data_IF_034749490883
#
_entry.id   IF_034749490883
#
_cell.length_a   1.000
_cell.length_b   1.000
_cell.length_c   1.000
_cell.angle_alpha   90.00
_cell.angle_beta   90.00
_cell.angle_gamma   90.00
#
_symmetry.space_group_name_H-M   'P 1'
#
loop_
_entity.id
_entity.type
_entity.pdbx_description
1 polymer ?
#
# COMPACT_ATOMS: atom_id res chain seq x y z
N UNK A 1 -18.43 -15.12 -13.93
CA UNK A 1 -16.85 -15.90 -13.97
C UNK A 1 -15.99 -16.60 -13.03
N UNK A 2 -15.21 -17.52 -13.54
CA UNK A 2 -13.98 -18.14 -12.96
C UNK A 2 -12.71 -17.61 -12.94
N UNK A 3 -12.41 -16.58 -11.61
CA UNK A 3 -10.86 -16.21 -11.69
C UNK A 3 -9.69 -16.65 -11.46
N UNK A 4 -8.79 -17.19 -11.69
CA UNK A 4 -7.40 -17.59 -11.41
C UNK A 4 -6.69 -16.47 -11.24
N UNK A 5 -6.41 -16.44 -9.27
CA UNK A 5 -5.14 -15.60 -9.24
C UNK A 5 -3.44 -15.62 -8.65
N UNK A 6 -2.96 -15.29 -9.26
CA UNK A 6 -1.36 -15.89 -8.96
C UNK A 6 -0.88 -14.87 -8.31
N UNK A 7 -0.34 -15.33 -7.06
CA UNK A 7 0.24 -14.30 -6.02
C UNK A 7 -1.02 -14.25 -4.30
N UNK A 8 -0.38 -14.58 -3.51
CA UNK A 8 -1.42 -14.03 -2.12
C UNK A 8 -0.85 -12.70 -1.41
N UNK A 9 -0.20 -11.63 -1.88
CA UNK A 9 0.07 -11.00 -1.53
C UNK A 9 -1.30 -9.85 -1.50
N UNK A 10 -0.58 -8.49 -1.51
CA UNK A 10 -2.10 -7.32 -0.94
C UNK A 10 -2.92 -7.29 -2.48
N UNK A 11 -2.33 -7.28 -3.68
CA UNK A 11 -2.62 -6.86 -4.98
C UNK A 11 -3.64 -7.94 -5.52
N UNK A 12 -3.13 -9.57 -5.18
CA UNK A 12 -4.03 -10.25 -5.35
C UNK A 12 -5.07 -11.02 -4.40
N UNK A 13 -4.74 -10.52 -3.14
CA UNK A 13 -5.90 -10.29 -1.80
C UNK A 13 -6.64 -9.14 -2.39
N UNK A 14 -6.55 -7.80 -3.06
CA UNK A 14 -7.26 -7.35 -3.16
C UNK A 14 -8.31 -7.69 -4.62
N UNK A 15 -7.35 -8.16 -5.51
CA UNK A 15 -8.43 -8.47 -6.83
C UNK A 15 -9.53 -9.36 -6.66
N UNK A 16 -8.85 -10.41 -5.47
CA UNK A 16 -9.51 -11.72 -5.09
C UNK A 16 -10.94 -11.06 -4.21
N UNK A 17 -10.78 -10.03 -3.08
CA UNK A 17 -11.55 -9.41 -2.73
C UNK A 17 -12.75 -8.70 -3.47
N UNK A 18 -12.88 -7.70 -4.43
CA UNK A 18 -13.13 -7.24 -5.25
C UNK A 18 -14.07 -8.16 -6.15
N UNK A 19 -13.32 -9.49 -6.84
CA UNK A 19 -14.06 -10.44 -7.41
C UNK A 19 -15.04 -11.48 -6.61
N UNK A 20 -14.75 -11.18 -5.61
CA UNK A 20 -15.78 -11.77 -5.06
C UNK A 20 -17.27 -11.12 -4.59
N UNK A 21 -16.76 -9.79 -4.31
CA UNK A 21 -18.23 -8.80 -4.23
C UNK A 21 -19.10 -8.99 -5.53
N UNK A 22 -18.29 -8.70 -6.41
CA UNK A 22 -18.52 -8.84 -7.66
C UNK A 22 -19.81 -10.18 -8.45
N UNK A 23 -19.34 -11.12 -7.28
CA UNK A 23 -20.39 -12.22 -7.21
C UNK A 23 -19.55 -13.14 -8.46
N UNK A 24 -18.16 -13.26 -8.30
CA UNK A 24 -17.03 -14.40 -9.44
C UNK A 24 -16.76 -15.37 -8.26
N UNK A 25 -16.48 -16.37 -8.95
CA UNK A 25 -15.74 -17.90 -8.29
C UNK A 25 -14.37 -17.30 -8.98
N UNK A 26 -13.72 -17.54 -7.56
CA UNK A 26 -11.86 -16.98 -7.40
C UNK A 26 -11.40 -18.37 -6.81
N UNK A 27 -9.81 -18.49 -7.42
CA UNK A 27 -9.44 -19.24 -6.88
C UNK A 27 -7.90 -19.16 -7.28
N UNK A 28 -7.36 -18.44 -6.06
CA UNK A 28 -6.00 -17.03 -5.53
C UNK A 28 -5.15 -18.65 -5.33
N UNK A 29 -3.99 -18.35 -5.75
CA UNK A 29 -2.64 -19.52 -5.62
C UNK A 29 -1.50 -18.57 -5.08
N UNK A 30 -0.88 -19.20 -4.31
CA UNK A 30 0.01 -18.86 -3.50
C UNK A 30 1.03 -19.98 -3.91
N UNK A 31 2.61 -19.46 -3.83
CA UNK A 31 3.56 -20.54 -3.80
C UNK A 31 4.19 -20.85 -2.58
N UNK A 32 4.02 -20.25 -1.87
CA UNK A 32 4.26 -20.36 -0.13
C UNK A 32 3.05 -21.05 0.43
N UNK A 33 3.76 -21.17 2.05
CA UNK A 33 2.41 -21.44 2.93
C UNK A 33 1.28 -19.94 2.57
N UNK A 34 2.17 -19.14 3.29
CA UNK A 34 1.65 -17.71 3.48
C UNK A 34 2.59 -16.62 2.44
N UNK A 35 1.72 -15.16 2.00
CA UNK A 35 2.79 -14.64 1.60
C UNK A 35 3.51 -13.69 2.18
N UNK A 36 4.88 -14.09 1.69
CA UNK A 36 5.93 -13.65 2.82
C UNK A 36 6.83 -12.36 2.08
N UNK A 37 6.61 -11.91 1.22
CA UNK A 37 7.38 -10.59 0.23
C UNK A 37 6.97 -9.49 0.47
N UNK A 38 7.18 -8.28 -0.10
CA UNK A 38 6.90 -6.64 -0.22
C UNK A 38 5.38 -6.80 0.81
N UNK A 39 4.49 -7.49 0.33
CA UNK A 39 3.13 -7.05 1.52
C UNK A 39 3.32 -7.24 3.07
N UNK A 40 4.06 -7.94 3.62
CA UNK A 40 4.09 -8.11 4.64
C UNK A 40 5.67 -7.80 5.32
N UNK A 41 6.08 -6.99 4.47
CA UNK A 41 7.21 -6.11 5.12
C UNK A 41 7.69 -4.80 4.73
N UNK A 42 6.97 -3.71 4.92
CA UNK A 42 6.68 -2.76 4.48
C UNK A 42 6.30 -1.94 5.72
N UNK A 43 5.60 -0.50 5.87
CA UNK A 43 5.38 0.31 7.13
C UNK A 43 3.93 0.05 7.54
N UNK A 44 3.34 -0.76 6.46
CA UNK A 44 1.81 -0.46 6.24
C UNK A 44 1.32 0.90 6.35
N UNK A 45 1.59 1.66 5.35
CA UNK A 45 1.26 3.08 5.35
C UNK A 45 0.26 3.03 4.11
N UNK A 46 -1.18 3.72 4.23
CA UNK A 46 -1.97 3.79 2.92
C UNK A 46 -1.98 5.28 2.90
N UNK A 47 -1.16 5.59 2.48
CA UNK A 47 -0.37 7.09 2.05
C UNK A 47 -0.88 8.05 0.31
N UNK A 48 -1.56 8.92 1.27
CA UNK A 48 -1.83 9.81 0.11
C UNK A 48 -1.31 11.35 0.25
N UNK A 49 -0.44 11.63 1.20
CA UNK A 49 0.29 12.71 0.81
C UNK A 49 1.39 12.84 0.02
N UNK A 50 2.30 11.72 0.25
CA UNK A 50 3.27 12.11 -1.24
C UNK A 50 3.00 11.32 -1.98
N UNK A 51 1.40 11.72 -2.79
CA UNK A 51 1.49 10.94 -3.93
C UNK A 51 1.39 12.13 -5.27
N UNK A 52 1.89 11.35 -5.92
CA UNK A 52 2.05 12.61 -7.78
C UNK A 52 0.18 12.95 -7.56
N UNK A 53 0.10 14.21 -8.35
CA UNK A 53 -0.77 15.12 -8.42
C UNK A 53 -1.66 14.70 -9.50
N UNK A 54 -2.73 14.66 -10.25
CA UNK A 54 -3.71 13.92 -10.77
C UNK A 54 -4.13 12.15 -10.69
N UNK A 55 -3.86 11.74 -11.48
CA UNK A 55 -4.70 10.23 -11.28
C UNK A 55 -3.31 9.21 -10.26
N UNK A 56 -2.50 9.48 -10.19
CA UNK A 56 -1.86 8.65 -8.71
C UNK A 56 -2.59 9.33 -7.69
N UNK A 57 -2.91 10.63 -7.22
CA UNK A 57 -3.51 11.09 -6.42
C UNK A 57 -5.05 10.73 -6.05
N UNK A 58 -5.92 10.69 -6.85
CA UNK A 58 -7.22 10.40 -7.34
C UNK A 58 -7.06 8.22 -6.95
N UNK A 59 -6.22 8.38 -7.75
CA UNK A 59 -6.49 6.44 -7.05
C UNK A 59 -5.93 6.64 -5.37
N UNK A 60 -5.25 7.27 -5.05
CA UNK A 60 -4.83 7.34 -3.71
C UNK A 60 -5.70 7.33 -2.82
N UNK A 61 -6.50 8.71 -2.62
CA UNK A 61 -7.69 9.13 -2.23
C UNK A 61 -8.74 7.91 -2.46
N UNK A 62 -8.66 7.63 -3.86
CA UNK A 62 -10.28 6.11 -3.91
C UNK A 62 -9.68 5.00 -2.87
N UNK A 63 -8.29 4.44 -3.11
CA UNK A 63 -7.39 3.48 -2.08
C UNK A 63 -8.25 3.75 -0.50
N UNK A 64 -7.78 4.83 -0.05
CA UNK A 64 -8.09 5.04 1.13
C UNK A 64 -9.67 5.00 1.67
N UNK A 65 -10.76 5.42 0.42
CA UNK A 65 -11.76 5.23 0.99
C UNK A 65 -12.57 3.52 0.99
N UNK A 66 -11.52 3.29 0.23
CA UNK A 66 -11.32 1.48 0.25
C UNK A 66 -11.34 0.77 1.28
N UNK A 67 -9.70 1.56 1.22
CA UNK A 67 -9.86 0.61 3.20
C UNK A 67 -10.54 0.99 4.31
N UNK A 68 -11.38 2.59 4.47
CA UNK A 68 -12.59 2.26 4.82
C UNK A 68 -13.69 1.36 5.08
N UNK A 69 -14.01 1.27 3.53
CA UNK A 69 -14.98 0.44 3.61
C UNK A 69 -14.59 -1.29 3.68
N UNK A 70 -13.02 -1.72 3.66
CA UNK A 70 -12.76 -2.90 3.78
C UNK A 70 -12.54 -3.36 5.70
N UNK A 71 -12.49 -1.79 6.20
CA UNK A 71 -12.86 -2.17 7.65
C UNK A 71 -14.02 -2.25 8.55
N UNK A 72 -14.87 -1.42 7.61
CA UNK A 72 -15.98 -1.63 8.03
C UNK A 72 -16.63 -2.75 7.78
N UNK A 73 -16.41 -3.96 6.57
CA UNK A 73 -16.65 -5.21 6.35
C UNK A 73 -15.95 -6.11 7.20
N UNK A 74 -14.69 -5.97 7.57
CA UNK A 74 -13.62 -7.11 8.47
C UNK A 74 -13.23 -5.80 9.93
N UNK A 75 -13.92 -6.09 10.52
CA UNK A 75 -13.28 -5.43 11.80
C UNK A 75 -11.96 -5.66 12.77
N UNK A 76 -11.76 -6.77 12.27
CA UNK A 76 -10.20 -7.64 12.74
C UNK A 76 -9.49 -7.09 12.35
N UNK A 77 -9.73 -6.16 11.24
CA UNK A 77 -8.49 -5.56 10.59
C UNK A 77 -7.64 -4.75 11.36
N UNK A 78 -6.68 -4.99 11.95
CA UNK A 78 -5.94 -3.71 12.40
C UNK A 78 -5.52 -2.51 11.34
N UNK A 79 -6.77 -1.88 10.93
CA UNK A 79 -6.52 -0.55 10.14
C UNK A 79 -6.78 0.96 10.98
N UNK A 80 -6.44 1.75 11.04
CA UNK A 80 -6.37 3.38 11.81
C UNK A 80 -6.19 4.46 10.85
N UNK A 81 -7.44 5.34 11.05
CA UNK A 81 -7.44 6.01 9.82
C UNK A 81 -6.83 7.24 10.77
N UNK A 82 -5.42 7.08 11.21
CA UNK A 82 -4.77 7.66 11.92
C UNK A 82 -3.72 9.43 11.57
N UNK A 83 -3.92 9.50 10.45
CA UNK A 83 -3.15 10.21 9.98
C UNK A 83 -1.94 10.75 10.41
N UNK A 84 -1.08 11.24 8.93
CA UNK A 84 0.41 11.35 8.97
C UNK A 84 0.83 13.04 9.53
N UNK A 85 2.30 13.31 10.38
CA UNK A 85 3.17 14.63 10.27
C UNK A 85 4.12 13.99 9.77
N UNK A 86 4.35 14.86 8.52
CA UNK A 86 5.81 15.32 8.25
C UNK A 86 6.40 16.56 8.95
N UNK A 87 7.53 16.66 9.72
CA UNK A 87 8.12 16.98 10.56
C UNK A 87 8.80 18.34 10.07
N UNK A 88 8.97 19.58 10.02
CA UNK A 88 9.61 20.47 9.94
C UNK A 88 11.07 20.72 11.12
N UNK A 89 12.28 20.92 10.77
CA UNK A 89 13.04 21.22 11.65
C UNK A 89 13.77 22.63 11.41
N UNK A 90 14.10 22.76 10.01
CA UNK A 90 14.11 24.24 9.44
C UNK A 90 13.13 25.20 9.00
N UNK A 91 13.32 26.08 8.62
CA UNK A 91 12.83 27.37 7.69
C UNK A 91 12.32 26.60 6.47
N UNK A 92 13.11 26.18 5.54
CA UNK A 92 13.01 26.13 4.55
C UNK A 92 11.94 24.76 4.28
N UNK A 93 11.96 23.96 4.92
CA UNK A 93 10.96 23.19 5.34
C UNK A 93 9.46 23.39 5.39
N UNK A 94 9.64 24.66 6.25
CA UNK A 94 8.16 25.00 6.38
C UNK A 94 7.84 25.78 5.10
N UNK A 95 9.07 26.56 4.45
CA UNK A 95 8.50 27.63 3.21
C UNK A 95 8.10 26.26 1.92
N UNK A 96 8.69 25.05 1.87
CA UNK A 96 8.44 24.17 1.17
C UNK A 96 6.32 23.99 1.84
N UNK A 97 6.35 23.80 2.99
CA UNK A 97 5.01 23.28 3.06
C UNK A 97 3.70 24.32 3.38
N UNK A 98 4.19 25.68 2.87
CA UNK A 98 4.03 26.58 2.57
C UNK A 98 3.15 26.74 1.34
N UNK A 99 4.01 26.68 0.61
CA UNK A 99 4.05 26.34 -0.99
C UNK A 99 3.33 25.15 -1.53
N UNK A 100 3.23 23.91 -0.93
CA UNK A 100 2.28 22.92 -1.28
C UNK A 100 0.77 23.18 -1.00
N UNK A 101 0.71 23.86 0.18
CA UNK A 101 -0.11 24.34 0.54
C UNK A 101 -1.17 25.06 -0.81
N UNK A 102 -0.64 25.57 -1.70
CA UNK A 102 -1.34 26.84 -2.86
C UNK A 102 -1.25 25.95 -3.93
N UNK A 103 -0.82 24.66 -3.84
CA UNK A 103 -1.05 23.64 -5.27
C UNK A 103 -2.48 23.71 -5.42
N UNK A 104 -3.12 23.43 -6.53
CA UNK A 104 -4.18 23.51 -6.96
C UNK A 104 -5.21 22.58 -6.03
N UNK A 105 -4.28 20.83 -6.13
CA UNK A 105 -4.42 19.96 -5.34
C UNK A 105 -4.51 19.57 -4.21
N UNK A 106 -3.69 20.52 -3.36
CA UNK A 106 -3.74 20.63 -1.96
C UNK A 106 -5.18 20.18 -1.18
N UNK A 107 -6.61 21.06 -1.61
CA UNK A 107 -7.61 20.56 -0.74
C UNK A 107 -7.80 19.08 -0.69
N UNK A 108 -7.33 18.37 -2.11
CA UNK A 108 -7.78 16.97 -2.09
C UNK A 108 -6.86 15.89 -0.86
N UNK A 109 -5.64 16.66 -0.41
CA UNK A 109 -5.02 15.82 0.13
C UNK A 109 -5.84 16.32 2.06
N UNK A 110 -6.38 17.32 2.28
CA UNK A 110 -7.13 17.99 3.40
C UNK A 110 -5.53 18.41 4.09
N UNK A 111 -4.67 19.04 3.55
CA UNK A 111 -3.29 19.20 4.18
C UNK A 111 -3.28 20.33 5.47
N UNK A 112 -2.65 20.93 6.68
CA UNK A 112 -2.45 21.19 7.35
C UNK A 112 -1.73 21.54 7.62
N UNK A 113 -0.94 22.81 7.98
CA UNK A 113 0.52 23.21 8.71
C UNK A 113 0.09 23.31 10.00
N UNK A 114 0.74 22.95 11.17
CA UNK A 114 0.50 22.93 12.53
C UNK A 114 1.63 23.64 13.36
N UNK A 115 1.58 24.20 13.85
CA UNK A 115 2.79 24.64 14.71
C UNK A 115 3.50 23.34 16.06
N UNK A 116 4.24 24.03 16.63
CA UNK A 116 4.47 22.57 17.68
C UNK A 116 3.84 22.19 18.68
N UNK A 117 2.67 23.06 19.11
CA UNK A 117 2.11 22.91 20.85
C UNK A 117 0.24 21.92 19.98
N UNK A 118 0.33 22.62 18.38
CA UNK A 118 -0.98 21.60 17.90
C UNK A 118 0.01 20.51 17.02
N UNK A 119 0.70 20.21 16.96
CA UNK A 119 1.48 19.15 16.24
C UNK A 119 1.50 18.23 17.61
N UNK A 120 2.16 18.55 19.02
CA UNK A 120 2.31 17.97 19.85
C UNK A 120 0.79 17.63 20.89
N UNK A 121 -0.30 18.03 20.60
CA UNK A 121 -1.62 18.18 20.55
C UNK A 121 -2.08 16.24 19.92
N UNK A 122 -1.61 16.30 18.67
CA UNK A 122 -2.03 15.21 17.82
C UNK A 122 -0.85 13.89 18.06
N UNK A 123 -0.06 14.49 18.45
CA UNK A 123 1.25 13.13 18.97
C UNK A 123 1.78 13.06 20.24
N UNK A 124 1.51 13.12 21.74
CA UNK A 124 1.82 13.70 22.61
C UNK A 124 3.22 12.97 22.92
N UNK A 125 3.53 12.08 22.08
CA UNK A 125 4.70 10.80 22.09
C UNK A 125 6.02 11.33 21.24
N UNK A 126 5.69 12.70 20.76
CA UNK A 126 7.03 13.17 19.71
C UNK A 126 7.66 14.29 20.59
N UNK A 127 9.13 13.84 20.11
CA UNK A 127 9.76 14.37 21.13
C UNK A 127 11.12 14.97 19.79
N UNK A 128 12.13 15.91 20.59
CA UNK A 128 12.80 16.19 19.43
C UNK A 128 12.97 17.94 18.85
N UNK A 129 13.67 18.46 18.39
CA UNK A 129 13.50 19.84 17.91
C UNK A 129 12.77 20.05 16.80
N UNK A 130 11.45 19.94 16.65
CA UNK A 130 10.53 20.38 15.11
C UNK A 130 9.87 21.61 15.57
N UNK A 131 9.73 22.09 14.20
CA UNK A 131 9.22 23.91 14.57
C UNK A 131 7.72 23.77 14.37
N UNK A 132 7.56 23.05 13.11
CA UNK A 132 6.15 22.63 12.56
C UNK A 132 5.86 21.61 12.04
N UNK A 133 5.16 20.93 11.90
CA UNK A 133 4.67 19.70 11.18
C UNK A 133 3.61 20.05 9.90
N UNK A 134 3.45 19.45 8.94
CA UNK A 134 2.43 19.40 7.87
C UNK A 134 1.64 17.68 8.08
N UNK A 135 0.89 18.41 8.85
CA UNK A 135 -0.63 17.58 8.67
C UNK A 135 -1.33 16.24 7.46
N UNK A 136 -1.31 15.66 7.59
CA UNK A 136 -2.30 14.77 6.47
C UNK A 136 -3.39 13.87 6.75
N UNK A 137 -4.57 14.42 7.41
CA UNK A 137 -5.27 13.20 8.49
C UNK A 137 -5.81 12.80 7.48
N UNK A 138 -5.84 12.04 6.03
CA UNK A 138 -6.00 11.13 4.88
C UNK A 138 -5.64 10.23 5.20
N UNK A 139 -4.00 10.13 5.58
CA UNK A 139 -3.28 8.92 5.70
C UNK A 139 -3.72 8.30 6.68
N UNK A 140 -3.34 6.93 6.86
CA UNK A 140 -3.83 5.88 7.60
C UNK A 140 -2.54 4.85 7.49
N UNK A 141 -2.44 3.92 8.92
CA UNK A 141 -2.25 2.90 8.57
C UNK A 141 -2.63 1.13 8.73
N UNK A 142 -1.92 0.56 8.11
CA UNK A 142 -2.56 -1.20 8.42
C UNK A 142 -1.51 -1.88 9.14
N UNK A 143 -1.71 -3.05 9.97
CA UNK A 143 -0.85 -3.90 10.32
C UNK A 143 -0.08 -4.97 9.01
N UNK A 144 0.96 -4.32 8.41
CA UNK A 144 1.16 -5.61 6.90
C UNK A 144 1.67 -6.87 7.70
N UNK A 145 1.92 -7.68 8.66
CA UNK A 145 1.99 -8.82 9.59
C UNK A 145 0.12 -9.38 9.37
N UNK A 146 -0.94 -8.70 9.53
CA UNK A 146 -1.78 -9.35 9.90
C UNK A 146 -3.04 -9.42 8.76
N UNK A 147 -2.66 -7.86 8.44
CA UNK A 147 -4.05 -7.44 6.63
C UNK A 147 -3.77 -8.85 6.07
N UNK A 148 -3.40 -9.30 5.38
CA UNK A 148 -3.57 -10.36 4.12
C UNK A 148 -3.86 -11.75 4.78
N UNK A 149 -3.74 -12.19 6.36
CA UNK A 149 -4.66 -13.05 7.07
C UNK A 149 -6.15 -12.75 7.06
N UNK A 150 -6.33 -11.52 7.57
CA UNK A 150 -7.56 -10.74 8.18
C UNK A 150 -8.65 -10.89 6.82
N UNK A 151 -7.51 -10.44 5.72
CA UNK A 151 -8.89 -10.16 4.77
C UNK A 151 -8.94 -11.80 3.52
N UNK A 152 -8.36 -12.57 4.38
CA UNK A 152 -7.91 -14.28 3.62
C UNK A 152 -9.28 -15.00 4.29
N UNK A 153 -9.07 -15.00 5.48
CA UNK A 153 -9.84 -15.30 6.68
C UNK A 153 -11.49 -15.07 6.42
N UNK A 154 -11.81 -13.55 6.15
CA UNK A 154 -12.93 -13.04 5.62
C UNK A 154 -13.48 -13.73 4.42
N UNK A 155 -12.49 -13.84 3.23
CA UNK A 155 -12.49 -14.68 1.90
C UNK A 155 -12.73 -16.03 1.93
N UNK A 156 -12.94 -16.64 3.09
CA UNK A 156 -12.82 -18.28 2.83
C UNK A 156 -14.13 -17.74 3.60
N UNK A 157 -14.99 -17.41 4.09
CA UNK A 157 -16.55 -17.33 4.70
C UNK A 157 -17.34 -17.64 3.37
N UNK A 158 -16.55 -17.10 2.13
CA UNK A 158 -17.54 -17.12 1.22
C UNK A 158 -17.11 -18.56 0.30
N UNK A 159 -17.85 -19.37 0.16
CA UNK A 159 -18.00 -20.74 -0.58
C UNK A 159 -17.50 -20.21 -2.74
N UNK A 160 -17.56 -19.55 -2.76
CA UNK A 160 -17.08 -18.88 -4.05
C UNK A 160 -15.56 -19.02 -4.07
N UNK A 161 -14.53 -18.74 -3.09
CA UNK A 161 -13.22 -18.14 -3.11
C UNK A 161 -12.83 -19.57 -2.18
N UNK A 162 -11.49 -20.07 -3.00
CA UNK A 162 -11.12 -21.34 -3.12
C UNK A 162 -9.73 -20.78 -2.86
N UNK A 163 -8.86 -20.35 -1.82
CA UNK A 163 -7.29 -20.86 -0.94
C UNK A 163 -6.43 -21.96 -1.77
N UNK A 164 -5.65 -21.48 -2.52
CA UNK A 164 -4.54 -22.77 -2.52
C UNK A 164 -3.04 -22.04 -2.34
N UNK A 165 -2.18 -22.49 -1.47
CA UNK A 165 -0.97 -22.41 -1.07
C UNK A 165 -0.01 -23.52 -1.02
N UNK A 166 1.48 -23.22 -1.11
CA UNK A 166 2.12 -24.14 -1.48
C UNK A 166 2.19 -24.42 -3.01
N UNK A 167 1.65 -23.59 -3.94
CA UNK A 167 2.03 -23.81 -5.42
C UNK A 167 2.10 -23.17 -5.87
N UNK A 168 3.58 -23.64 -6.56
CA UNK A 168 4.23 -22.73 -7.23
C UNK A 168 3.43 -22.82 -8.61
N UNK A 169 3.07 -21.66 -9.70
CA UNK A 169 2.98 -21.72 -10.90
C UNK A 169 3.81 -21.92 -11.71
N UNK A 170 3.88 -22.17 -12.79
CA UNK A 170 5.18 -22.04 -13.60
C UNK A 170 4.74 -21.81 -15.26
N UNK A 171 3.84 -21.68 -15.39
CA UNK A 171 3.25 -21.86 -16.72
C UNK A 171 1.82 -21.19 -16.55
N UNK A 172 1.36 -20.15 -17.52
CA UNK A 172 -0.10 -19.42 -17.92
C UNK A 172 -0.45 -19.64 -19.42
N UNK A 173 -1.13 -20.33 -20.07
CA UNK A 173 -1.94 -20.57 -20.99
C UNK A 173 -3.09 -19.94 -20.88
N UNK A 174 -3.56 -19.12 -22.18
CA UNK A 174 -4.90 -18.47 -22.41
C UNK A 174 -5.26 -18.59 -24.03
N UNK A 175 -6.55 -18.90 -24.75
CA UNK A 175 -6.88 -18.54 -25.43
C UNK A 175 -7.86 -17.86 -25.85
N UNK A 176 -9.07 -17.22 -26.89
CA UNK A 176 -10.10 -16.36 -26.73
C UNK A 176 -11.35 -16.83 -25.90
N UNK A 177 -11.51 -17.98 -25.05
CA UNK A 177 -12.61 -18.63 -24.80
C UNK A 177 -11.95 -19.00 -22.83
N UNK A 178 -10.78 -19.71 -22.67
CA UNK A 178 -10.70 -19.92 -21.48
C UNK A 178 -9.10 -19.29 -21.34
N UNK A 179 -8.56 -20.16 -20.02
CA UNK A 179 -7.54 -19.45 -19.31
C UNK A 179 -6.80 -20.75 -18.46
N UNK A 180 -5.59 -20.70 -18.45
CA UNK A 180 -5.18 -21.88 -17.28
C UNK A 180 -4.04 -21.90 -16.72
N UNK A 181 -3.69 -22.20 -15.55
CA UNK A 181 -2.64 -22.56 -15.06
C UNK A 181 -2.07 -23.78 -14.70
N UNK A 182 -0.83 -23.77 -14.97
CA UNK A 182 0.02 -24.88 -14.12
C UNK A 182 1.15 -25.03 -13.35
N UNK A 183 0.46 -25.48 -12.24
CA UNK A 183 1.80 -25.40 -11.21
C UNK A 183 2.76 -26.56 -11.24
N UNK A 184 4.13 -26.34 -10.62
CA UNK A 184 4.80 -27.24 -10.72
C UNK A 184 4.68 -28.69 -10.45
N UNK A 185 4.21 -28.77 -9.78
CA UNK A 185 3.74 -30.64 -9.24
C UNK A 185 2.61 -30.73 -10.24
N UNK A 186 2.30 -30.59 -11.79
CA UNK A 186 1.72 -30.82 -12.32
C UNK A 186 0.07 -30.39 -12.25
N UNK A 187 -0.21 -29.79 -11.64
CA UNK A 187 -1.54 -29.49 -11.45
C UNK A 187 -1.73 -28.64 -12.04
N UNK A 188 -3.43 -28.85 -12.75
CA UNK A 188 -3.79 -27.67 -13.58
C UNK A 188 -4.96 -26.72 -13.29
N UNK A 189 -5.10 -25.57 -13.29
CA UNK A 189 -6.34 -25.14 -12.86
C UNK A 189 -7.27 -24.48 -14.00
N UNK A 190 -7.98 -24.59 -14.15
CA UNK A 190 -8.86 -23.68 -15.72
C UNK A 190 -9.87 -22.67 -15.13
N UNK A 191 -9.95 -21.51 -15.63
CA UNK A 191 -10.97 -20.41 -15.39
C UNK A 191 -10.88 -19.95 -16.76
N UNK A 192 -11.67 -18.48 -16.58
CA UNK A 192 -11.84 -17.55 -17.75
C UNK A 192 -11.32 -16.79 -18.07
N UNK A 193 -10.46 -16.27 -16.78
CA UNK A 193 -9.31 -15.09 -16.57
C UNK A 193 -8.57 -15.18 -15.72
N UNK A 194 -7.23 -15.26 -15.85
CA UNK A 194 -6.27 -14.97 -15.40
C UNK A 194 -5.53 -13.55 -14.62
N UNK A 195 -5.01 -13.17 -13.26
CA UNK A 195 -4.41 -12.13 -12.97
C UNK A 195 -2.90 -13.24 -12.62
N UNK A 196 -2.40 -11.90 -12.80
CA UNK A 196 -0.84 -12.46 -12.36
C UNK A 196 -0.60 -11.41 -11.53
N UNK A 197 -0.09 -11.50 -10.29
CA UNK A 197 0.29 -10.54 -9.41
C UNK A 197 1.64 -11.43 -8.37
N UNK A 198 2.70 -10.83 -9.74
CA UNK A 198 3.82 -11.79 -8.64
C UNK A 198 4.56 -11.66 -7.88
N UNK A 199 4.34 -9.81 -7.77
CA UNK A 199 4.94 -9.09 -6.93
C UNK A 199 6.52 -8.72 -7.27
N UNK A 200 7.46 -8.61 -6.41
CA UNK A 200 8.84 -8.41 -6.83
C UNK A 200 9.60 -9.88 -7.69
N UNK A 201 8.95 -10.76 -8.10
CA UNK A 201 9.73 -12.00 -8.51
C UNK A 201 8.83 -11.62 -10.36
N UNK A 202 10.37 -11.40 -10.79
CA UNK A 202 10.11 -10.74 -12.65
C UNK A 202 10.92 -11.81 -13.14
N UNK A 203 10.98 -12.86 -12.31
CA UNK A 203 12.32 -13.88 -13.32
C UNK A 203 11.04 -15.62 -13.76
N UNK A 204 10.23 -15.90 -12.79
CA UNK A 204 9.44 -16.92 -13.04
C UNK A 204 8.56 -17.21 -14.12
N UNK A 205 7.81 -16.19 -13.77
CA UNK A 205 6.68 -15.49 -15.27
C UNK A 205 6.57 -14.58 -16.18
N UNK A 206 6.68 -14.51 -16.86
CA UNK A 206 6.41 -13.29 -18.04
C UNK A 206 7.88 -12.83 -18.21
N UNK A 207 9.06 -13.95 -18.07
CA UNK A 207 10.64 -13.01 -17.67
C UNK A 207 10.71 -11.96 -18.78
N UNK A 208 10.19 -12.44 -19.84
CA UNK A 208 11.15 -11.70 -21.34
C UNK A 208 9.84 -9.98 -21.95
N UNK A 209 9.38 -9.76 -21.06
CA UNK A 209 8.59 -8.66 -20.77
C UNK A 209 8.92 -8.04 -19.32
N UNK A 210 9.64 -8.94 -18.40
CA UNK A 210 9.89 -8.08 -17.33
C UNK A 210 10.98 -7.33 -17.79
N UNK A 211 12.00 -8.27 -18.55
CA UNK A 211 13.70 -8.14 -18.86
C UNK A 211 13.56 -6.58 -19.55
N UNK A 212 12.36 -6.22 -20.55
CA UNK A 212 12.30 -5.53 -21.47
C UNK A 212 11.12 -3.85 -20.74
N UNK A 213 11.09 -4.34 -19.35
CA UNK A 213 10.11 -3.27 -18.98
C UNK A 213 10.82 -2.42 -18.19
N UNK A 214 10.45 -0.91 -18.14
CA UNK A 214 11.37 0.22 -17.53
C UNK A 214 11.13 0.14 -16.00
N UNK A 215 11.24 -1.24 -15.66
CA UNK A 215 11.35 -1.34 -14.11
C UNK A 215 12.49 -1.48 -12.98
N UNK A 216 12.26 -1.31 -12.01
CA UNK A 216 13.81 -1.75 -10.99
C UNK A 216 13.44 -2.22 -9.63
N UNK A 217 13.83 -3.00 -9.34
CA UNK A 217 13.49 -3.89 -7.70
C UNK A 217 14.51 -2.64 -7.01
N UNK A 218 13.45 -2.07 -5.94
CA UNK A 218 14.40 -1.65 -5.03
C UNK A 218 14.36 -2.07 -3.51
N UNK A 219 15.20 -1.88 -2.77
CA UNK A 219 15.32 -2.56 -1.44
C UNK A 219 15.17 -1.85 -0.24
N UNK A 220 14.02 -1.94 0.34
CA UNK A 220 13.88 -1.22 1.29
C UNK A 220 14.54 -1.54 2.57
N UNK A 221 15.08 -1.02 3.47
CA UNK A 221 16.09 -1.25 4.96
C UNK A 221 14.60 -1.20 5.84
N UNK A 222 14.05 -2.17 6.68
CA UNK A 222 12.81 -1.69 7.44
C UNK A 222 13.66 -2.06 8.96
N UNK A 223 13.72 -1.22 9.95
CA UNK A 223 14.23 -1.28 11.37
C UNK A 223 12.74 -1.46 12.04
N UNK A 224 12.61 -2.39 13.23
CA UNK A 224 12.18 -1.98 14.37
C UNK A 224 12.36 -2.14 15.83
N UNK A 225 11.76 -0.72 16.63
CA UNK A 225 12.04 -0.86 17.82
C UNK A 225 11.20 -1.61 18.93
N UNK A 226 12.46 -1.99 20.10
CA UNK A 226 11.48 -2.54 21.11
C UNK A 226 10.06 -2.19 21.06
N UNK A 227 9.11 -2.37 22.02
CA UNK A 227 8.23 -2.19 22.70
C UNK A 227 8.26 -0.79 23.26
N UNK A 228 7.61 0.63 22.82
CA UNK A 228 7.92 1.66 23.22
C UNK A 228 6.75 1.94 24.47
N UNK A 229 7.61 2.41 25.65
CA UNK A 229 6.73 2.82 27.23
C UNK A 229 5.10 4.05 26.50
N UNK A 230 5.38 4.65 25.31
CA UNK A 230 4.71 5.80 24.98
C UNK A 230 3.96 5.39 23.12
N UNK A 231 2.36 5.51 23.02
CA UNK A 231 1.87 5.36 22.17
C UNK A 231 2.31 6.39 21.03
N UNK A 232 2.84 6.23 19.62
CA UNK A 232 3.00 7.16 18.51
C UNK A 232 1.43 7.19 18.11
N UNK A 233 0.71 8.37 17.99
CA UNK A 233 -0.71 8.17 17.44
C UNK A 233 -0.84 8.94 15.85
N UNK A 234 0.29 8.99 15.14
CA UNK A 234 0.18 9.05 13.97
C UNK A 234 1.30 8.49 13.18
N UNK A 235 1.34 8.48 11.63
CA UNK A 235 2.88 7.86 11.20
C UNK A 235 3.54 9.49 11.77
N UNK A 236 4.49 9.11 11.14
CA UNK A 236 5.90 10.37 11.24
C UNK A 236 6.50 10.41 10.48
N UNK A 237 6.66 10.90 9.33
CA UNK A 237 7.71 11.56 8.08
C UNK A 237 8.59 12.91 8.54
N UNK A 238 10.28 12.88 7.93
CA UNK A 238 11.06 13.70 8.68
C UNK A 238 10.90 14.90 7.07
N UNK A 239 11.18 15.77 7.17
CA UNK A 239 11.36 16.34 6.48
C UNK A 239 12.78 16.29 4.92
N UNK A 240 13.51 15.28 4.93
CA UNK A 240 13.71 14.52 3.79
C UNK A 240 12.88 13.99 3.11
N UNK A 241 11.81 13.42 3.59
CA UNK A 241 11.08 13.12 2.67
C UNK A 241 10.10 13.72 1.65
N UNK A 242 10.04 15.01 2.31
CA UNK A 242 9.59 16.20 0.68
C UNK A 242 10.23 16.06 -0.76
N UNK A 243 11.78 15.23 -0.27
CA UNK A 243 12.61 15.54 -1.74
C UNK A 243 12.28 14.44 -2.20
N UNK A 244 11.48 13.77 -1.72
CA UNK A 244 11.51 12.01 -2.41
C UNK A 244 10.08 11.83 -3.20
N UNK A 245 9.62 12.10 -2.36
CA UNK A 245 7.52 12.21 -3.09
C UNK A 245 7.27 12.91 -4.01
N UNK A 246 6.73 12.75 -5.10
CA UNK A 246 6.57 13.72 -6.14
C UNK A 246 4.89 14.61 -5.84
N UNK A 247 4.59 14.02 -4.49
CA UNK A 247 3.38 15.10 -4.18
C UNK A 247 3.49 16.16 -3.30
N UNK A 248 5.02 16.60 -3.01
CA UNK A 248 5.63 17.03 -2.39
C UNK A 248 6.72 18.63 -3.69
N UNK A 249 6.17 18.02 -4.83
CA UNK A 249 7.02 18.70 -5.75
C UNK A 249 6.47 20.37 -5.98
N UNK A 250 7.54 21.51 -5.09
CA UNK A 250 7.23 23.11 -5.50
C UNK A 250 8.98 23.29 -6.01
N UNK A 251 8.40 24.72 -6.25
CA UNK A 251 9.90 25.12 -6.70
C UNK A 251 11.29 25.38 -5.45
N UNK A 252 10.16 25.71 -4.32
CA UNK A 252 11.23 25.91 -2.85
C UNK A 252 11.68 24.40 -2.65
N UNK A 253 11.63 23.62 -3.13
CA UNK A 253 12.46 22.28 -2.88
C UNK A 253 14.12 22.78 -2.90
N UNK A 254 14.29 23.11 -4.09
CA UNK A 254 15.52 23.40 -4.36
C UNK A 254 16.43 24.18 -3.34
N UNK A 255 16.06 24.73 -2.40
CA UNK A 255 16.18 25.70 -1.24
C UNK A 255 16.52 24.81 0.15
N UNK A 256 15.96 23.86 0.37
CA UNK A 256 16.40 23.00 1.40
C UNK A 256 18.08 22.51 1.83
N UNK A 257 18.39 22.72 2.76
CA UNK A 257 19.70 22.27 2.81
C UNK A 257 20.07 21.05 2.33
N UNK A 258 21.35 20.61 2.35
CA UNK A 258 22.00 19.60 2.21
C UNK A 258 21.77 18.39 2.38
#
# INVERSE_FOLDING_TARGET
>A
MKILIIGGGIIGTAHAYEAINCGHQVIQLERDDVARSASVRNFGLVWVSGRKSGVELQAAVRARQLWDEIHGAIPELLFRANGSLTLAINKEEIAVMEECLKKEDAPDRQWQILDRDETQKINPALRGNYLASLWCPLDATVEPGSVLRSMREYLLRNENYIWRNNLDVVDVRSDASTAAVIARNGEIFEGDVVIVCPGADHTSLFKEQFDTAPIRRVRLQMMSTAPLDEVLTTSIADGDSMRYYPGYEVPTLENLPP
#
